data_IF_891050018125
#
_entry.id   IF_891050018125
#
_cell.length_a   1.000
_cell.length_b   1.000
_cell.length_c   1.000
_cell.angle_alpha   90.00
_cell.angle_beta   90.00
_cell.angle_gamma   90.00
#
_symmetry.space_group_name_H-M   'P 1'
#
loop_
_entity.id
_entity.type
_entity.pdbx_description
1 polymer ?
#
# COMPACT_ATOMS: atom_id res chain seq x y z
N UNK A 1 0.88 -3.93 -1.74
CA UNK A 1 2.20 -3.45 -0.49
C UNK A 1 1.79 -4.19 0.26
N UNK A 2 1.15 -3.48 1.68
CA UNK A 2 0.69 -3.73 2.61
C UNK A 2 0.13 -4.96 2.88
N UNK A 3 -0.84 -5.86 2.17
CA UNK A 3 -1.48 -6.94 2.09
C UNK A 3 -0.31 -8.01 2.04
N UNK A 4 0.59 -7.91 1.33
CA UNK A 4 1.64 -8.25 1.09
C UNK A 4 2.71 -8.68 2.39
N UNK A 5 2.83 -7.62 2.50
CA UNK A 5 3.77 -7.34 4.11
C UNK A 5 2.72 -8.45 5.33
N UNK A 6 2.22 -8.08 5.25
CA UNK A 6 0.75 -8.87 5.95
C UNK A 6 1.12 -10.28 6.11
N UNK A 7 0.84 -10.52 5.14
CA UNK A 7 0.88 -12.24 4.41
C UNK A 7 2.24 -12.75 4.70
N UNK A 8 3.07 -12.02 4.82
CA UNK A 8 4.70 -12.72 5.43
C UNK A 8 5.27 -11.95 6.88
N UNK A 9 4.32 -11.76 7.30
CA UNK A 9 4.57 -11.42 8.80
C UNK A 9 5.80 -9.94 8.68
N UNK A 10 5.69 -9.25 7.92
CA UNK A 10 6.81 -8.24 7.87
C UNK A 10 5.80 -6.90 8.28
N UNK A 11 6.80 -5.78 8.84
CA UNK A 11 6.11 -4.24 9.09
C UNK A 11 5.56 -3.62 7.81
N UNK A 12 3.97 -2.95 8.25
CA UNK A 12 3.26 -2.56 7.21
C UNK A 12 4.04 -1.52 6.38
N UNK A 13 4.68 -0.79 7.08
CA UNK A 13 5.61 0.58 6.47
C UNK A 13 6.30 -0.02 5.19
N UNK A 14 6.87 -1.21 5.67
CA UNK A 14 7.76 -1.33 4.45
C UNK A 14 7.17 -2.20 3.52
N UNK A 15 5.99 -2.54 3.67
CA UNK A 15 4.91 -3.34 2.58
C UNK A 15 4.57 -1.90 1.46
N UNK A 16 4.22 -0.68 2.76
CA UNK A 16 3.41 0.40 1.75
C UNK A 16 4.73 1.20 0.92
N UNK A 17 5.82 1.34 1.85
CA UNK A 17 7.11 2.21 0.77
C UNK A 17 7.33 1.02 -0.44
N UNK A 18 7.54 0.21 -0.39
CA UNK A 18 7.90 -0.68 -1.51
C UNK A 18 7.16 -0.78 -2.78
N UNK A 19 5.66 -0.59 -2.23
CA UNK A 19 4.65 -0.57 -3.35
C UNK A 19 4.40 0.72 -3.67
N UNK A 20 4.48 2.03 -2.98
CA UNK A 20 4.60 3.45 -3.13
C UNK A 20 5.62 3.52 -4.29
N UNK A 21 6.68 3.37 -3.72
CA UNK A 21 8.44 3.50 -4.89
C UNK A 21 8.16 2.40 -6.29
N UNK A 22 7.48 1.13 -5.70
CA UNK A 22 7.05 0.79 -7.31
C UNK A 22 5.87 1.30 -8.21
N UNK A 23 4.90 1.77 -6.90
CA UNK A 23 4.02 2.60 -8.33
C UNK A 23 4.59 4.15 -8.93
N UNK A 24 5.46 4.10 -7.78
CA UNK A 24 5.96 5.89 -8.72
C UNK A 24 6.69 5.54 -9.53
N UNK A 25 7.82 4.47 -9.81
CA UNK A 25 8.40 4.11 -11.06
C UNK A 25 7.52 3.69 -11.78
N UNK A 26 6.75 2.94 -11.59
CA UNK A 26 5.85 2.70 -12.98
C UNK A 26 5.08 3.94 -13.06
N UNK A 27 4.54 4.92 -12.31
CA UNK A 27 3.61 6.07 -13.56
C UNK A 27 5.19 6.44 -14.41
N UNK A 28 6.29 6.92 -13.44
CA UNK A 28 7.36 7.19 -14.47
C UNK A 28 7.64 6.60 -15.29
N UNK A 29 7.73 5.23 -15.65
CA UNK A 29 8.14 4.67 -16.37
C UNK A 29 7.21 4.50 -17.82
N UNK A 30 5.65 4.80 -17.36
CA UNK A 30 4.56 4.65 -18.51
C UNK A 30 4.10 6.44 -19.17
N UNK A 31 4.39 7.32 -18.13
CA UNK A 31 4.77 8.61 -18.63
C UNK A 31 5.81 8.92 -19.59
N UNK A 32 7.46 8.12 -19.64
CA UNK A 32 8.13 8.53 -20.66
C UNK A 32 7.85 7.17 -21.77
N UNK A 33 7.14 6.43 -21.53
CA UNK A 33 6.96 5.34 -22.54
C UNK A 33 5.32 5.92 -23.34
N UNK A 34 4.59 6.32 -22.92
CA UNK A 34 2.93 6.50 -23.38
C UNK A 34 2.39 7.51 -23.52
N UNK A 35 2.09 7.91 -24.61
CA UNK A 35 1.30 9.20 -24.79
C UNK A 35 -0.20 9.75 -24.18
N UNK A 36 -0.42 8.72 -22.91
CA UNK A 36 -1.30 8.95 -22.07
C UNK A 36 -1.34 10.11 -21.27
N UNK A 37 -2.89 10.63 -20.67
CA UNK A 37 -2.60 11.89 -20.10
C UNK A 37 -1.95 11.24 -18.68
N UNK A 38 -1.47 12.18 -17.64
CA UNK A 38 -1.32 12.16 -16.53
C UNK A 38 -1.88 11.36 -15.87
N UNK A 39 -2.82 12.19 -15.70
CA UNK A 39 -4.68 11.75 -14.86
C UNK A 39 -4.77 10.41 -15.27
N UNK A 40 -4.24 10.14 -16.36
CA UNK A 40 -5.17 8.30 -17.22
C UNK A 40 -4.30 7.28 -16.03
N UNK A 41 -2.40 8.09 -16.18
CA UNK A 41 -1.75 6.74 -16.00
C UNK A 41 -1.97 7.02 -14.09
N UNK A 42 -2.52 7.74 -13.56
CA UNK A 42 -2.27 8.11 -11.72
C UNK A 42 -3.54 7.10 -11.97
N UNK A 43 -4.54 6.92 -12.50
CA UNK A 43 -5.80 5.96 -12.36
C UNK A 43 -5.50 4.87 -12.41
N UNK A 44 -4.56 4.43 -13.70
CA UNK A 44 -4.72 3.17 -14.22
C UNK A 44 -3.82 2.14 -13.36
N UNK A 45 -2.58 3.23 -13.00
CA UNK A 45 -1.68 2.59 -11.68
C UNK A 45 -2.20 2.12 -10.40
N UNK A 46 -3.05 3.40 -9.84
CA UNK A 46 -4.01 3.38 -8.51
C UNK A 46 -4.93 2.46 -8.84
N UNK A 47 -5.55 2.01 -9.42
CA UNK A 47 -6.70 1.01 -9.75
C UNK A 47 -6.13 0.12 -9.98
N UNK A 48 -5.09 -0.64 -10.60
CA UNK A 48 -4.28 -1.89 -10.47
C UNK A 48 -3.64 -2.20 -9.34
N UNK A 49 -2.99 -1.38 -8.88
CA UNK A 49 -2.04 -1.71 -7.70
C UNK A 49 -3.41 -2.00 -6.46
N UNK A 50 -4.11 -1.31 -6.23
CA UNK A 50 -5.86 -1.41 -5.11
C UNK A 50 -6.22 -2.71 -6.22
N UNK A 51 -6.86 -3.13 -6.93
CA UNK A 51 -7.03 -4.09 -7.63
C UNK A 51 -6.39 -5.51 -6.88
N UNK A 52 -4.85 -5.45 -7.32
CA UNK A 52 -4.29 -6.28 -6.91
C UNK A 52 -4.07 -6.97 -5.63
N UNK A 53 -4.39 -5.80 -4.53
CA UNK A 53 -4.18 -5.63 -3.19
C UNK A 53 -5.26 -5.97 -2.16
N UNK A 54 -6.48 -6.05 -3.05
CA UNK A 54 -8.06 -6.16 -2.86
C UNK A 54 -8.01 -7.94 -2.79
N UNK A 55 -7.34 -8.52 -4.53
CA UNK A 55 -7.44 -10.01 -4.57
C UNK A 55 -6.32 -10.86 -3.36
N UNK A 56 -5.33 -10.30 -3.28
CA UNK A 56 -4.64 -10.75 -2.35
C UNK A 56 -5.23 -10.93 -1.07
N UNK A 57 -5.63 -10.11 -0.42
CA UNK A 57 -6.73 -9.91 0.92
C UNK A 57 -8.13 -10.75 0.74
N UNK A 58 -8.24 -11.03 -0.83
CA UNK A 58 -9.27 -12.04 -0.85
C UNK A 58 -9.03 -13.78 -0.45
N UNK A 59 -7.78 -13.95 -1.08
CA UNK A 59 -6.71 -15.18 -0.65
C UNK A 59 -6.77 -15.70 0.49
N UNK A 60 -6.26 -14.91 1.27
CA UNK A 60 -5.84 -15.48 3.00
C UNK A 60 -7.21 -14.76 4.30
N UNK A 61 -8.08 -15.07 3.91
CA UNK A 61 -9.30 -14.89 5.32
C UNK A 61 -8.93 -15.31 6.44
N UNK A 62 -7.24 -14.66 6.93
CA UNK A 62 -6.86 -15.24 8.31
C UNK A 62 -6.57 -13.68 9.48
N UNK A 63 -7.62 -13.26 10.30
CA UNK A 63 -7.67 -12.59 11.39
C UNK A 63 -7.07 -10.92 11.79
N UNK A 64 -6.90 -10.38 10.40
CA UNK A 64 -6.94 -8.91 10.61
C UNK A 64 -8.04 -8.52 9.86
N UNK A 65 -8.87 -7.49 10.34
CA UNK A 65 -10.21 -6.86 9.77
C UNK A 65 -9.45 -5.94 8.99
N UNK A 66 -8.59 -5.91 7.72
CA UNK A 66 -7.95 -5.32 6.74
C UNK A 66 -9.20 -4.21 6.28
N UNK A 67 -10.45 -4.37 6.31
CA UNK A 67 -11.58 -3.24 6.38
C UNK A 67 -11.72 -2.05 7.85
N UNK A 68 -11.09 -2.59 9.27
CA UNK A 68 -10.18 -1.62 9.83
C UNK A 68 -9.30 -0.87 9.24
N UNK A 69 -8.21 -1.57 8.10
CA UNK A 69 -7.03 -0.19 8.08
C UNK A 69 -8.14 0.62 6.61
N UNK A 70 -9.13 -0.29 5.84
CA UNK A 70 -9.26 0.23 4.61
C UNK A 70 -10.52 1.77 4.99
N UNK A 71 -11.49 1.19 6.58
CA UNK A 71 -12.31 2.01 6.55
C UNK A 71 -11.62 3.21 8.00
N UNK A 72 -10.68 3.01 8.28
CA UNK A 72 -9.69 3.98 9.20
C UNK A 72 -10.07 3.81 10.64
N UNK A 73 -10.03 2.22 11.23
CA UNK A 73 -10.15 2.09 12.80
C UNK A 73 -8.60 2.49 13.28
N UNK A 74 -8.36 3.16 14.02
CA UNK A 74 -7.03 3.67 14.86
C UNK A 74 -7.17 2.59 16.06
N UNK A 75 -7.94 2.32 16.29
CA UNK A 75 -8.07 1.22 17.79
C UNK A 75 -7.62 0.08 16.69
N UNK A 76 -7.29 -0.29 15.99
CA UNK A 76 -6.96 -2.03 15.24
C UNK A 76 -5.12 -1.58 15.15
N UNK A 77 -4.93 -0.54 15.28
CA UNK A 77 -3.43 -0.19 15.33
C UNK A 77 -2.14 -0.63 16.27
N UNK A 78 -1.75 -1.57 15.98
CA UNK A 78 -0.56 -2.04 17.51
C UNK A 78 0.40 -1.16 17.96
N UNK A 79 0.06 -0.81 18.85
CA UNK A 79 1.21 0.51 19.53
C UNK A 79 2.55 0.19 18.77
N UNK A 80 2.91 -1.07 17.89
CA UNK A 80 4.45 -1.00 17.64
C UNK A 80 4.35 -0.32 16.74
N UNK A 81 3.43 -0.78 15.55
CA UNK A 81 3.25 0.53 14.58
C UNK A 81 3.05 1.99 14.41
N UNK A 82 2.32 2.82 16.06
CA UNK A 82 2.54 4.00 16.70
C UNK A 82 3.79 4.00 16.76
N UNK A 83 4.54 3.66 17.28
CA UNK A 83 6.11 3.95 17.34
C UNK A 83 7.21 3.81 16.32
N UNK A 84 7.40 3.53 15.37
CA UNK A 84 7.41 3.10 13.97
C UNK A 84 6.60 4.34 13.20
N UNK A 85 5.30 4.66 12.89
CA UNK A 85 4.88 6.03 12.11
C UNK A 85 5.71 7.31 13.13
N UNK A 86 5.96 6.90 14.41
CA UNK A 86 6.25 8.41 14.58
C UNK A 86 7.86 8.63 14.65
N UNK A 87 8.14 7.80 14.61
CA UNK A 87 9.87 7.27 14.12
C UNK A 87 9.60 8.13 12.16
N UNK A 88 9.15 7.32 11.55
CA UNK A 88 9.21 7.51 10.12
C UNK A 88 8.81 9.13 10.10
N UNK A 89 7.83 10.02 11.07
CA UNK A 89 7.29 10.99 10.50
C UNK A 89 8.42 11.90 11.41
N UNK A 90 9.10 11.58 12.45
CA UNK A 90 10.37 12.43 12.95
C UNK A 90 11.74 12.60 12.35
N UNK A 91 11.76 11.74 11.84
CA UNK A 91 13.22 11.84 10.49
C UNK A 91 12.89 12.41 8.98
N UNK A 92 11.61 12.27 8.62
CA UNK A 92 11.33 12.81 7.17
C UNK A 92 11.10 14.31 7.36
#
# INVERSE_FOLDING_TARGET
>A
GVAGAYMLGLPFALGAFLSGGLAAGSMLFLQQRSRLKEDAIIGLIFSSFFGIGLFMVSLNPTSVNIQTIILGNILAIAPEDIIQLAAIGFIS
#
